data_IF_993124865151
#
_entry.id   IF_993124865151
#
_cell.length_a   1.000
_cell.length_b   1.000
_cell.length_c   1.000
_cell.angle_alpha   90.00
_cell.angle_beta   90.00
_cell.angle_gamma   90.00
#
_symmetry.space_group_name_H-M   'P 1'
#
loop_
_entity.id
_entity.type
_entity.pdbx_description
1 polymer ?
#
# COMPACT_ATOMS: atom_id res chain seq x y z
N UNK A 1 -58.44 -43.51 45.54
CA UNK A 1 -57.97 -42.53 44.12
C UNK A 1 -56.64 -42.42 44.00
N UNK A 2 -55.99 -43.26 43.21
CA UNK A 2 -55.92 -43.04 41.85
C UNK A 2 -54.47 -42.34 41.41
N UNK A 3 -53.19 -43.16 41.34
CA UNK A 3 -52.58 -43.58 39.96
C UNK A 3 -52.70 -42.67 38.84
N UNK A 4 -52.16 -42.57 38.14
CA UNK A 4 -50.15 -43.17 37.60
C UNK A 4 -49.48 -41.80 36.91
N UNK A 5 -47.79 -42.30 36.87
CA UNK A 5 -47.32 -42.76 35.85
C UNK A 5 -46.63 -42.61 34.48
N UNK A 6 -45.84 -41.71 35.16
CA UNK A 6 -44.42 -42.22 33.39
C UNK A 6 -43.66 -41.61 33.88
N UNK A 7 -42.06 -42.76 34.10
CA UNK A 7 -40.91 -42.73 33.60
C UNK A 7 -39.78 -41.11 32.87
N UNK A 8 -38.46 -41.46 33.56
CA UNK A 8 -37.99 -42.19 32.97
C UNK A 8 -35.98 -42.68 33.95
N UNK A 9 -36.00 -43.75 33.71
CA UNK A 9 -34.74 -44.74 34.06
C UNK A 9 -33.30 -44.61 32.77
N UNK A 10 -32.50 -45.10 32.47
CA UNK A 10 -31.91 -46.01 33.75
C UNK A 10 -30.34 -44.72 33.96
N UNK A 11 -29.20 -45.27 34.87
CA UNK A 11 -28.38 -46.47 34.34
C UNK A 11 -27.60 -46.82 36.02
N UNK A 12 -28.34 -48.44 36.30
CA UNK A 12 -27.59 -48.68 37.89
C UNK A 12 -25.81 -49.36 37.37
N UNK A 13 -24.88 -48.73 38.26
CA UNK A 13 -23.77 -49.21 38.19
C UNK A 13 -23.61 -50.34 38.53
N UNK A 14 -23.50 -51.49 37.96
CA UNK A 14 -23.71 -53.33 38.49
C UNK A 14 -22.23 -52.99 39.46
N UNK A 15 -22.37 -53.49 40.79
CA UNK A 15 -21.52 -54.04 41.67
C UNK A 15 -21.32 -55.40 41.05
N UNK A 16 -19.78 -56.15 40.96
CA UNK A 16 -19.34 -57.69 40.25
C UNK A 16 -19.26 -58.26 41.89
N UNK A 17 -20.17 -59.16 42.16
CA UNK A 17 -19.80 -59.94 43.27
C UNK A 17 -19.02 -61.37 42.20
N UNK A 18 -18.22 -61.97 43.20
CA UNK A 18 -17.55 -63.12 42.79
C UNK A 18 -18.15 -64.74 42.68
N UNK A 19 -17.19 -65.24 42.05
CA UNK A 19 -17.32 -67.28 42.10
C UNK A 19 -18.37 -67.88 41.18
N UNK A 20 -17.62 -68.88 39.78
CA UNK A 20 -17.31 -69.56 39.63
C UNK A 20 -16.92 -70.05 38.73
N UNK A 21 -15.61 -71.17 38.73
CA UNK A 21 -14.42 -71.74 37.97
C UNK A 21 -15.29 -72.34 36.77
N UNK A 22 -14.41 -72.18 36.17
CA UNK A 22 -13.79 -73.90 35.10
C UNK A 22 -12.48 -73.54 34.65
N UNK A 23 -11.83 -74.44 34.24
CA UNK A 23 -10.26 -74.90 33.97
C UNK A 23 -10.16 -74.39 32.72
N UNK A 24 -8.77 -74.04 32.24
CA UNK A 24 -8.38 -75.07 31.27
C UNK A 24 -6.49 -73.88 31.40
N UNK A 25 -5.56 -75.05 31.55
CA UNK A 25 -4.37 -74.19 31.73
C UNK A 25 -3.24 -73.86 30.73
N UNK A 26 -2.66 -73.01 30.83
CA UNK A 26 -1.97 -72.89 30.18
C UNK A 26 -0.63 -71.41 30.61
N UNK A 27 0.76 -72.55 30.96
CA UNK A 27 2.11 -71.87 31.38
C UNK A 27 2.31 -70.73 31.23
N UNK A 28 1.43 -69.50 31.64
CA UNK A 28 2.73 -68.23 31.55
C UNK A 28 3.13 -67.85 32.68
N UNK A 29 4.73 -67.63 32.63
CA UNK A 29 5.67 -67.62 33.41
C UNK A 29 5.04 -65.67 33.77
N UNK A 30 5.37 -65.61 35.02
CA UNK A 30 4.99 -64.22 35.27
C UNK A 30 6.38 -63.66 35.11
N UNK A 31 5.24 -62.41 33.79
CA UNK A 31 6.36 -61.54 33.72
C UNK A 31 6.60 -60.69 34.67
N UNK A 32 7.96 -60.21 35.15
CA UNK A 32 8.34 -59.37 35.99
C UNK A 32 7.86 -57.94 36.39
N UNK A 33 7.53 -57.39 37.24
CA UNK A 33 7.03 -56.00 37.27
C UNK A 33 7.90 -55.00 36.68
N UNK A 34 9.29 -55.19 37.11
CA UNK A 34 10.00 -54.55 36.55
C UNK A 34 9.88 -53.67 34.74
N UNK A 35 9.53 -55.24 33.86
CA UNK A 35 9.71 -54.85 32.75
C UNK A 35 8.50 -53.67 32.00
N UNK A 36 7.15 -53.71 33.11
CA UNK A 36 6.18 -52.82 32.74
C UNK A 36 6.29 -51.13 33.03
N UNK A 37 7.25 -50.98 34.12
CA UNK A 37 7.44 -50.20 34.35
C UNK A 37 8.65 -49.14 33.39
N UNK A 38 10.01 -49.93 32.80
CA UNK A 38 10.66 -49.83 31.91
C UNK A 38 10.06 -49.44 30.56
N UNK A 39 8.87 -50.20 30.52
CA UNK A 39 8.29 -49.59 29.29
C UNK A 39 7.61 -48.13 29.60
N UNK A 40 7.36 -47.59 30.46
CA UNK A 40 6.07 -46.31 30.79
C UNK A 40 7.54 -45.12 30.71
N UNK A 41 9.03 -45.29 31.37
CA UNK A 41 9.54 -44.71 31.65
C UNK A 41 10.04 -44.36 30.10
N UNK A 42 10.49 -45.50 29.10
CA UNK A 42 10.77 -45.14 27.56
C UNK A 42 9.90 -44.69 26.61
N UNK A 43 8.30 -44.47 26.88
CA UNK A 43 7.14 -44.27 26.23
C UNK A 43 7.38 -42.48 26.78
N UNK A 44 7.66 -42.09 27.98
CA UNK A 44 8.52 -40.57 28.87
C UNK A 44 9.69 -40.29 27.73
N UNK A 45 10.27 -40.87 27.89
CA UNK A 45 11.57 -40.25 27.01
C UNK A 45 11.35 -39.94 25.72
N UNK A 46 10.78 -41.16 25.08
CA UNK A 46 10.52 -41.05 23.26
C UNK A 46 9.45 -39.86 23.39
N UNK A 47 8.47 -39.71 24.04
CA UNK A 47 7.51 -38.36 24.02
C UNK A 47 8.00 -37.32 24.75
N UNK A 48 9.15 -36.91 25.73
CA UNK A 48 9.55 -36.10 25.63
C UNK A 48 10.49 -35.52 24.57
N UNK A 49 11.13 -36.54 23.41
CA UNK A 49 12.58 -36.11 22.99
C UNK A 49 11.33 -35.23 21.37
N UNK A 50 9.96 -36.42 21.23
CA UNK A 50 9.94 -36.06 20.06
C UNK A 50 8.98 -34.88 20.36
N UNK A 51 7.99 -34.69 21.88
CA UNK A 51 7.76 -33.09 22.05
C UNK A 51 9.05 -31.86 21.90
N UNK A 52 10.25 -32.60 21.91
CA UNK A 52 11.27 -31.42 22.63
C UNK A 52 11.22 -31.10 20.57
N UNK A 53 11.76 -32.15 19.40
CA UNK A 53 12.06 -31.73 18.58
C UNK A 53 10.71 -31.14 17.79
N UNK A 54 9.33 -31.50 18.13
CA UNK A 54 8.27 -30.70 17.35
C UNK A 54 8.12 -29.52 17.97
N UNK A 55 8.33 -28.95 19.09
CA UNK A 55 8.55 -27.55 19.55
C UNK A 55 9.17 -27.15 19.03
N UNK A 56 10.59 -27.24 19.35
CA UNK A 56 11.79 -26.95 18.15
C UNK A 56 11.69 -26.42 16.68
N UNK A 57 11.29 -27.24 15.92
CA UNK A 57 11.10 -27.38 14.67
C UNK A 57 9.72 -26.27 14.57
N UNK A 58 8.48 -26.50 15.69
CA UNK A 58 7.57 -25.18 15.55
C UNK A 58 8.04 -23.41 15.82
N UNK A 59 8.98 -23.56 16.24
CA UNK A 59 9.65 -22.08 16.90
C UNK A 59 10.80 -21.68 15.59
N UNK A 60 11.66 -22.70 15.82
CA UNK A 60 12.16 -22.55 14.03
C UNK A 60 11.31 -21.96 12.96
N UNK A 61 10.95 -22.55 12.56
CA UNK A 61 9.57 -22.31 11.23
C UNK A 61 9.13 -21.09 11.86
N UNK A 62 8.46 -20.48 12.88
CA UNK A 62 8.49 -19.56 13.40
C UNK A 62 9.24 -18.16 12.80
N UNK A 63 11.10 -18.36 13.08
CA UNK A 63 11.54 -17.27 13.37
C UNK A 63 12.08 -17.51 11.59
N UNK A 64 11.70 -18.87 10.83
CA UNK A 64 12.06 -18.35 9.12
C UNK A 64 10.87 -17.81 8.49
N UNK A 65 10.03 -17.68 8.65
CA UNK A 65 8.67 -16.66 8.46
C UNK A 65 8.42 -15.43 8.36
N UNK A 66 9.41 -14.52 9.77
CA UNK A 66 8.92 -12.93 9.86
C UNK A 66 9.24 -12.76 8.49
N UNK A 67 8.42 -11.76 7.59
CA UNK A 67 8.32 -10.84 7.20
C UNK A 67 8.34 -9.73 7.35
N UNK A 68 8.86 -8.70 7.64
CA UNK A 68 8.86 -7.38 7.57
C UNK A 68 9.65 -6.53 6.40
N UNK A 69 8.14 -5.95 5.74
CA UNK A 69 8.21 -5.01 5.33
C UNK A 69 7.90 -3.68 5.44
N UNK A 70 8.38 -2.39 4.97
CA UNK A 70 7.71 -1.31 5.12
C UNK A 70 7.59 -0.80 3.66
N UNK A 71 6.46 0.39 4.12
CA UNK A 71 5.93 0.93 2.79
C UNK A 71 6.67 2.31 2.65
N UNK A 72 7.20 2.74 1.81
CA UNK A 72 7.75 4.29 1.06
C UNK A 72 6.86 4.90 0.59
N UNK A 73 7.42 5.64 -0.10
CA UNK A 73 6.20 6.49 -1.19
C UNK A 73 5.73 5.65 -2.30
N UNK A 74 4.07 6.10 -2.59
CA UNK A 74 3.32 5.72 -3.69
C UNK A 74 3.67 6.95 -5.08
N UNK A 75 4.13 6.64 -6.27
CA UNK A 75 4.34 7.62 -7.38
C UNK A 75 3.30 6.79 -8.33
N UNK A 76 2.60 7.85 -8.75
CA UNK A 76 1.29 7.64 -9.53
C UNK A 76 1.44 8.16 -11.26
N UNK A 77 0.99 7.45 -12.42
CA UNK A 77 1.50 7.36 -13.76
C UNK A 77 0.15 7.56 -14.07
N UNK A 78 -0.56 8.41 -14.80
CA UNK A 78 -1.87 8.01 -15.72
C UNK A 78 -1.78 7.81 -17.00
N UNK A 79 -1.84 6.88 -17.45
CA UNK A 79 -1.57 6.17 -18.64
C UNK A 79 -1.91 6.74 -19.63
N UNK A 80 -1.65 6.93 -20.84
CA UNK A 80 -2.05 7.32 -22.23
C UNK A 80 -2.85 6.42 -22.76
N UNK A 81 -4.30 6.39 -23.57
CA UNK A 81 -4.61 7.45 -23.32
C UNK A 81 -4.91 7.93 -22.44
N UNK A 82 -5.39 9.12 -21.80
CA UNK A 82 -5.71 9.93 -20.54
C UNK A 82 -7.57 9.40 -20.18
N UNK A 83 -8.34 8.78 -21.63
CA UNK A 83 -9.64 8.94 -21.71
C UNK A 83 -9.38 7.18 -20.80
N UNK A 84 -8.11 6.39 -20.44
CA UNK A 84 -8.43 5.23 -19.98
C UNK A 84 -8.31 5.51 -18.01
N UNK A 85 -8.91 5.38 -17.05
CA UNK A 85 -9.30 5.29 -16.02
C UNK A 85 -8.09 4.41 -14.87
N UNK A 86 -6.94 3.95 -16.18
CA UNK A 86 -6.37 2.94 -15.81
C UNK A 86 -4.92 3.73 -15.65
N UNK A 87 -4.28 3.59 -13.87
CA UNK A 87 -3.22 4.10 -13.64
C UNK A 87 -1.96 3.22 -12.88
N UNK A 88 -0.85 3.22 -13.34
CA UNK A 88 0.13 2.71 -12.97
C UNK A 88 0.55 3.09 -11.62
N UNK A 89 0.19 2.41 -10.39
CA UNK A 89 1.27 2.66 -9.14
C UNK A 89 2.43 2.06 -8.93
N UNK A 90 3.58 2.69 -8.48
CA UNK A 90 4.75 2.46 -8.46
C UNK A 90 4.82 2.73 -7.15
N UNK A 91 4.62 1.58 -6.27
CA UNK A 91 4.60 1.06 -4.73
C UNK A 91 6.36 1.22 -4.43
N UNK A 92 6.81 1.82 -3.84
CA UNK A 92 8.67 1.86 -3.19
C UNK A 92 8.38 0.82 -1.53
N UNK A 93 8.81 -0.13 -1.76
CA UNK A 93 8.79 -0.90 -0.54
C UNK A 93 10.19 -1.42 0.12
N UNK A 94 10.39 -1.48 1.22
CA UNK A 94 11.85 -2.15 1.86
C UNK A 94 11.76 -3.21 2.65
N UNK A 95 12.57 -4.24 2.43
CA UNK A 95 12.39 -5.66 3.43
C UNK A 95 13.27 -5.29 4.85
N UNK A 96 13.06 -4.65 6.11
CA UNK A 96 13.79 -4.80 7.13
C UNK A 96 13.72 -6.01 7.95
N UNK A 97 13.18 -7.26 7.33
CA UNK A 97 13.65 -8.73 7.90
C UNK A 97 15.01 -8.89 7.60
N UNK A 98 15.66 -9.90 8.26
CA UNK A 98 16.53 -10.54 7.68
C UNK A 98 17.24 -11.70 6.67
N UNK A 99 15.73 -11.53 5.73
CA UNK A 99 16.25 -12.72 5.20
C UNK A 99 15.91 -12.03 3.89
N UNK A 100 16.21 -12.67 2.24
CA UNK A 100 15.31 -12.11 1.41
C UNK A 100 14.19 -12.46 1.11
N UNK A 101 12.93 -11.47 0.00
CA UNK A 101 11.68 -12.35 0.10
C UNK A 101 12.21 -11.82 -1.69
N UNK A 102 11.01 -12.33 -1.62
CA UNK A 102 10.39 -12.67 -3.35
C UNK A 102 8.56 -11.84 -3.49
N UNK A 103 8.74 -10.62 -3.89
CA UNK A 103 7.56 -10.08 -3.75
C UNK A 103 6.70 -9.88 -5.39
N UNK A 104 4.99 -10.75 -4.84
CA UNK A 104 4.66 -11.42 -6.12
C UNK A 104 3.07 -10.50 -6.52
N UNK A 105 3.07 -9.56 -5.44
CA UNK A 105 1.83 -9.26 -6.29
C UNK A 105 1.49 -8.01 -4.84
N UNK A 106 1.07 -6.73 -5.34
CA UNK A 106 0.79 -5.76 -4.09
C UNK A 106 -0.97 -5.60 -4.56
N UNK A 107 -1.58 -5.82 -3.79
CA UNK A 107 -3.38 -5.41 -3.72
C UNK A 107 -3.50 -4.28 -3.08
N UNK A 108 -3.98 -3.82 -3.51
CA UNK A 108 -4.38 -2.28 -2.98
C UNK A 108 -6.23 -2.02 -2.47
N UNK A 109 -6.78 -2.22 -1.30
CA UNK A 109 -8.21 -1.91 -1.46
C UNK A 109 -8.68 -0.50 -2.03
N UNK A 110 -9.56 -0.34 -2.87
CA UNK A 110 -10.08 0.46 -3.30
C UNK A 110 -9.28 0.65 -5.00
N UNK A 111 -8.74 -0.47 -5.02
CA UNK A 111 -8.10 -0.69 -6.53
C UNK A 111 -8.38 -2.05 -6.93
N UNK A 112 -8.61 -1.75 -8.45
CA UNK A 112 -8.51 -3.17 -9.12
C UNK A 112 -7.76 -3.28 -9.97
N UNK A 113 -6.88 -4.49 -9.84
CA UNK A 113 -5.64 -4.74 -11.21
C UNK A 113 -6.16 -4.68 -12.56
N UNK A 114 -5.85 -4.24 -13.73
CA UNK A 114 -5.74 -4.21 -14.64
C UNK A 114 -5.26 -5.04 -15.41
N UNK A 115 -5.17 -5.86 -15.97
CA UNK A 115 -4.37 -7.36 -17.14
C UNK A 115 -4.38 -5.69 -18.52
N UNK A 116 -2.95 -5.38 -18.46
CA UNK A 116 -2.44 -4.79 -19.60
C UNK A 116 -1.82 -5.91 -20.20
N UNK A 117 -2.30 -6.56 -21.27
CA UNK A 117 -1.37 -7.65 -21.64
C UNK A 117 0.03 -8.14 -22.06
N UNK A 118 0.37 -7.37 -21.58
CA UNK A 118 2.20 -7.04 -21.62
C UNK A 118 2.67 -6.27 -20.26
N UNK A 119 1.86 -7.41 -19.32
CA UNK A 119 2.12 -6.87 -17.34
C UNK A 119 3.81 -7.76 -17.43
N UNK A 120 4.74 -7.26 -17.07
CA UNK A 120 6.24 -7.33 -16.34
C UNK A 120 5.82 -7.84 -15.19
N UNK A 121 4.23 -8.62 -14.88
CA UNK A 121 3.96 -9.02 -13.25
C UNK A 121 5.12 -10.32 -12.60
N UNK A 122 6.54 -9.78 -12.97
CA UNK A 122 7.77 -10.60 -12.41
C UNK A 122 8.04 -10.23 -11.43
N UNK A 123 8.43 -11.31 -10.47
CA UNK A 123 7.73 -11.15 -9.06
C UNK A 123 9.27 -10.49 -8.79
N UNK A 124 9.27 -9.16 -8.10
CA UNK A 124 10.36 -8.51 -7.24
C UNK A 124 11.17 -9.12 -6.41
N UNK A 125 12.53 -9.20 -6.63
CA UNK A 125 13.20 -9.70 -5.25
C UNK A 125 13.63 -8.73 -4.37
N UNK A 126 13.62 -8.76 -2.81
CA UNK A 126 14.08 -7.68 -1.96
C UNK A 126 14.53 -8.05 -1.01
N UNK A 127 15.95 -7.84 -0.96
CA UNK A 127 16.98 -7.82 0.00
C UNK A 127 16.33 -6.71 1.23
N UNK A 128 17.37 -7.85 2.21
CA UNK A 128 17.42 -6.68 3.31
C UNK A 128 18.31 -5.51 3.27
N UNK A 129 17.01 -4.54 3.88
CA UNK A 129 17.53 -3.22 3.96
C UNK A 129 17.79 -2.68 2.05
N UNK A 130 17.05 -3.09 1.56
CA UNK A 130 17.23 -2.48 0.15
C UNK A 130 15.74 -1.65 -0.42
N UNK A 131 15.72 -0.87 -1.21
CA UNK A 131 14.57 0.04 -1.46
C UNK A 131 14.16 -0.77 -2.87
N UNK A 132 13.09 -1.73 -2.67
CA UNK A 132 12.33 -1.89 -4.03
C UNK A 132 10.92 -0.75 -4.64
N UNK A 133 11.11 -1.02 -5.66
CA UNK A 133 9.86 -0.35 -6.50
C UNK A 133 9.12 -1.59 -7.41
N UNK A 134 7.72 -1.93 -6.95
CA UNK A 134 6.41 -2.56 -7.09
C UNK A 134 5.71 -2.13 -7.87
N UNK A 135 5.39 -2.36 -9.15
CA UNK A 135 4.56 -1.31 -10.42
C UNK A 135 3.23 -1.94 -10.29
N UNK A 136 1.85 -1.31 -10.37
CA UNK A 136 0.82 -2.27 -10.55
C UNK A 136 -0.11 -1.23 -11.65
N UNK A 137 -0.62 -2.06 -12.67
CA UNK A 137 -1.60 -1.03 -13.01
C UNK A 137 -3.12 -1.23 -12.74
N UNK A 138 -3.67 -0.59 -12.21
CA UNK A 138 -4.90 -0.31 -11.70
C UNK A 138 -5.67 1.24 -12.01
N UNK A 139 -7.26 0.73 -11.60
CA UNK A 139 -8.43 1.46 -11.82
C UNK A 139 -8.52 1.58 -10.80
N UNK A 140 -8.97 2.94 -10.25
CA UNK A 140 -9.84 2.99 -8.67
C UNK A 140 -11.04 2.51 -8.85
N UNK A 141 -11.54 2.15 -7.66
CA UNK A 141 -13.00 1.74 -7.17
C UNK A 141 -13.72 3.04 -6.70
N UNK A 142 -14.46 3.34 -7.25
CA UNK A 142 -14.81 4.97 -6.88
C UNK A 142 -16.15 4.21 -5.12
N UNK A 143 -16.30 3.02 -5.17
CA UNK A 143 -17.41 2.83 -4.28
C UNK A 143 -16.26 2.64 -2.92
N UNK A 144 -14.98 1.84 -2.93
CA UNK A 144 -14.34 1.78 -1.69
C UNK A 144 -13.25 3.10 -1.73
N UNK A 145 -13.09 3.76 -0.71
CA UNK A 145 -12.32 4.43 -0.19
C UNK A 145 -11.16 3.47 0.61
N UNK A 146 -9.93 4.36 -0.18
CA UNK A 146 -8.37 2.86 0.31
C UNK A 146 -8.19 3.22 1.73
N UNK A 147 -7.59 2.13 2.34
CA UNK A 147 -7.55 2.16 4.55
C UNK A 147 -6.36 2.92 4.32
N UNK A 148 -5.07 2.84 3.55
CA UNK A 148 -3.93 3.39 3.71
C UNK A 148 -3.20 2.65 4.04
N UNK A 149 -3.69 1.09 4.17
CA UNK A 149 -2.66 -0.37 4.37
C UNK A 149 -2.86 -0.78 2.50
N UNK A 150 -1.53 -1.88 2.47
CA UNK A 150 -1.63 -2.39 1.42
C UNK A 150 -1.46 -4.47 1.29
N UNK A 151 -1.73 -5.01 0.61
CA UNK A 151 -1.36 -6.48 0.83
C UNK A 151 -0.82 -6.43 -0.25
N UNK A 152 0.79 -7.18 0.24
CA UNK A 152 1.81 -7.90 -0.46
C UNK A 152 1.88 -9.15 0.05
N UNK A 153 1.84 -9.72 -1.25
CA UNK A 153 1.98 -11.62 -1.55
C UNK A 153 3.17 -11.55 -1.70
N UNK A 154 3.96 -12.32 -1.02
CA UNK A 154 5.58 -12.93 -1.01
C UNK A 154 5.69 -13.96 -0.71
N UNK A 155 7.06 -14.65 -1.77
CA UNK A 155 7.42 -15.87 -1.46
C UNK A 155 8.46 -16.12 -0.84
N UNK A 156 8.57 -16.62 0.40
CA UNK A 156 10.18 -16.81 0.94
C UNK A 156 10.57 -18.32 0.87
N UNK A 157 11.72 -18.68 1.79
CA UNK A 157 12.35 -19.96 1.39
C UNK A 157 11.15 -20.93 2.20
N UNK A 158 10.23 -20.37 2.69
CA UNK A 158 9.58 -21.15 3.41
C UNK A 158 8.16 -21.49 3.21
N UNK A 159 7.75 -20.39 2.03
CA UNK A 159 6.48 -20.86 1.16
C UNK A 159 6.35 -18.93 0.88
N UNK A 160 4.74 -19.44 0.24
CA UNK A 160 4.20 -18.22 -0.22
C UNK A 160 3.00 -17.75 1.00
N UNK A 161 3.01 -16.32 1.34
CA UNK A 161 2.49 -15.45 2.29
C UNK A 161 1.97 -14.40 1.68
N UNK A 162 0.27 -13.68 2.59
CA UNK A 162 0.30 -11.99 2.65
C UNK A 162 0.42 -11.68 3.83
N UNK A 163 1.43 -10.24 3.55
CA UNK A 163 1.54 -9.67 4.41
C UNK A 163 0.73 -8.14 4.58
N UNK A 164 0.28 -7.47 5.86
CA UNK A 164 -0.15 -6.48 5.30
C UNK A 164 0.39 -5.40 5.73
N UNK A 165 0.92 -4.31 4.70
CA UNK A 165 1.91 -3.29 5.07
C UNK A 165 1.53 -2.03 5.39
N UNK A 166 1.12 -1.35 6.01
CA UNK A 166 1.06 -0.29 6.42
C UNK A 166 1.50 1.46 6.25
N UNK A 167 0.76 2.46 5.78
CA UNK A 167 1.92 3.74 5.55
C UNK A 167 2.49 4.13 6.49
N UNK A 168 3.22 4.69 6.29
CA UNK A 168 3.62 6.29 7.21
C UNK A 168 2.28 7.33 8.11
N UNK A 169 2.09 7.36 9.11
CA UNK A 169 1.58 8.48 10.08
C UNK A 169 1.39 9.45 8.66
N UNK A 170 0.33 9.94 8.73
CA UNK A 170 -0.15 11.09 7.75
C UNK A 170 0.24 10.42 5.94
N UNK A 171 0.49 9.48 5.80
CA UNK A 171 0.52 9.16 4.65
C UNK A 171 -0.52 8.86 3.61
N UNK A 172 -1.08 10.01 3.29
CA UNK A 172 -2.64 9.92 2.34
C UNK A 172 -2.43 9.63 0.43
N UNK A 173 -1.21 9.46 0.24
CA UNK A 173 -0.50 9.24 -0.77
C UNK A 173 -1.62 8.39 -1.58
N UNK A 174 -1.86 7.33 -1.31
CA UNK A 174 -3.01 6.17 -2.10
C UNK A 174 -4.99 6.82 -1.77
N UNK A 175 -4.73 7.81 -0.68
CA UNK A 175 -5.90 8.46 -1.10
C UNK A 175 -5.61 9.53 -1.73
N UNK A 176 -5.17 10.28 -2.63
CA UNK A 176 -4.57 11.17 -3.51
C UNK A 176 -4.75 10.40 -4.86
N UNK A 177 -3.94 9.22 -4.78
CA UNK A 177 -3.77 8.79 -6.22
C UNK A 177 -5.31 7.89 -6.62
N UNK A 178 -6.33 7.32 -5.31
CA UNK A 178 -7.87 6.88 -5.80
C UNK A 178 -8.48 8.10 -6.07
N UNK A 179 -8.55 9.34 -5.13
CA UNK A 179 -9.27 10.72 -5.85
C UNK A 179 -9.14 10.86 -6.93
N UNK A 180 -7.78 10.79 -7.23
CA UNK A 180 -7.58 11.16 -8.82
C UNK A 180 -8.12 10.33 -9.94
N UNK A 181 -8.35 8.78 -9.45
CA UNK A 181 -8.74 8.17 -10.44
C UNK A 181 -9.99 7.98 -10.12
N UNK A 182 -10.97 8.43 -9.13
CA UNK A 182 -12.10 8.26 -9.07
C UNK A 182 -13.07 9.71 -9.69
N UNK A 183 -12.22 10.99 -9.43
CA UNK A 183 -12.37 12.21 -10.10
C UNK A 183 -12.52 12.29 -11.48
N UNK A 184 -12.00 11.39 -12.14
CA UNK A 184 -11.87 11.58 -13.37
C UNK A 184 -13.32 11.41 -13.84
N UNK A 185 -13.98 10.30 -13.93
CA UNK A 185 -15.27 10.02 -14.30
C UNK A 185 -15.96 11.97 -14.19
N UNK A 186 -16.12 12.92 -13.44
CA UNK A 186 -16.50 14.03 -13.06
C UNK A 186 -15.42 15.34 -13.54
N UNK A 187 -14.14 14.52 -13.79
CA UNK A 187 -12.49 15.48 -13.41
C UNK A 187 -12.22 16.28 -14.10
N UNK A 188 -12.08 17.05 -13.63
CA UNK A 188 -11.76 18.84 -14.41
C UNK A 188 -10.83 18.72 -15.80
N UNK A 189 -10.72 17.99 -15.58
CA UNK A 189 -9.47 17.58 -17.30
C UNK A 189 -8.40 17.60 -16.94
N UNK A 190 -7.50 18.58 -16.21
CA UNK A 190 -6.80 19.42 -16.31
C UNK A 190 -5.46 18.55 -15.35
N UNK A 191 -4.26 18.54 -15.53
CA UNK A 191 -3.41 17.91 -15.27
C UNK A 191 -1.81 19.34 -15.22
N UNK A 192 -1.20 19.38 -14.26
CA UNK A 192 0.07 20.04 -14.27
C UNK A 192 1.13 18.78 -14.36
N UNK A 193 1.60 18.22 -15.30
CA UNK A 193 3.09 17.45 -15.42
C UNK A 193 4.47 18.10 -14.88
N UNK A 194 5.13 17.23 -15.08
CA UNK A 194 6.71 17.74 -14.64
C UNK A 194 7.25 19.04 -15.50
N UNK A 195 7.61 19.90 -14.17
CA UNK A 195 7.84 21.21 -14.76
C UNK A 195 8.75 21.16 -14.98
N UNK A 196 10.02 22.59 -15.57
CA UNK A 196 11.37 22.62 -16.03
C UNK A 196 11.26 24.33 -15.89
N UNK A 197 12.75 24.41 -14.86
CA UNK A 197 13.34 26.11 -14.88
C UNK A 197 14.10 26.17 -15.66
N UNK A 198 13.35 27.30 -16.75
CA UNK A 198 14.40 28.08 -17.37
C UNK A 198 15.47 28.96 -17.39
N UNK A 199 15.03 29.89 -16.39
CA UNK A 199 16.12 30.80 -16.04
C UNK A 199 16.00 31.12 -13.95
N UNK A 200 16.64 31.18 -13.34
CA UNK A 200 16.20 31.69 -12.04
C UNK A 200 17.63 32.90 -11.45
N UNK A 201 17.07 34.43 -11.05
CA UNK A 201 18.11 34.61 -10.48
C UNK A 201 17.13 35.71 -9.21
N UNK A 202 17.72 37.02 -8.87
CA UNK A 202 17.16 37.10 -7.60
C UNK A 202 15.91 38.13 -7.93
N UNK A 203 15.69 38.55 -9.26
CA UNK A 203 14.37 38.92 -9.60
C UNK A 203 13.41 37.64 -9.46
N UNK A 204 13.53 36.76 -9.87
CA UNK A 204 12.41 35.33 -9.66
C UNK A 204 12.69 34.03 -11.02
N UNK A 205 12.13 33.26 -10.79
CA UNK A 205 12.17 32.20 -11.27
C UNK A 205 11.35 31.84 -12.62
N UNK A 206 11.58 31.53 -13.40
CA UNK A 206 10.96 31.54 -14.83
C UNK A 206 10.88 30.17 -15.00
N UNK A 207 9.81 28.81 -15.20
CA UNK A 207 9.27 27.65 -14.70
C UNK A 207 8.22 27.31 -15.69
N UNK A 208 8.64 26.65 -16.75
CA UNK A 208 7.44 26.07 -17.44
C UNK A 208 6.60 25.04 -16.68
N UNK A 209 5.23 24.84 -17.20
CA UNK A 209 4.28 24.15 -16.62
C UNK A 209 3.76 23.45 -17.88
N UNK A 210 3.67 22.40 -17.78
CA UNK A 210 3.19 21.46 -18.92
C UNK A 210 1.67 21.39 -18.12
N UNK A 211 0.48 21.90 -18.82
CA UNK A 211 -0.85 21.70 -19.03
C UNK A 211 -1.13 21.04 -19.70
N UNK A 212 -2.00 19.68 -19.21
CA UNK A 212 -2.62 18.62 -20.03
C UNK A 212 -4.17 18.91 -19.91
N UNK A 213 -4.45 18.37 -21.20
CA UNK A 213 -5.83 18.36 -20.66
C UNK A 213 -6.39 17.03 -21.42
N UNK A 214 -6.90 16.05 -19.87
CA UNK A 214 -7.28 14.63 -20.29
C UNK A 214 -8.88 14.41 -19.96
N UNK A 215 -9.73 15.54 -20.13
CA UNK A 215 -11.18 15.28 -20.61
C UNK A 215 -11.42 15.22 -22.29
N UNK A 216 -12.27 14.78 -22.37
CA UNK A 216 -13.06 14.19 -24.14
C UNK A 216 -13.29 15.37 -24.80
N UNK A 217 -13.46 16.76 -23.70
CA UNK A 217 -14.08 18.25 -24.31
C UNK A 217 -12.58 19.09 -24.50
N UNK A 218 -12.81 20.12 -24.90
CA UNK A 218 -11.50 20.99 -25.03
C UNK A 218 -12.20 22.20 -23.77
N UNK A 219 -10.43 22.35 -23.32
CA UNK A 219 -11.16 23.64 -21.70
C UNK A 219 -10.56 24.62 -22.43
N UNK A 220 -10.70 25.66 -21.13
CA UNK A 220 -9.98 27.26 -21.46
C UNK A 220 -9.41 27.20 -19.88
N UNK A 221 -7.98 27.46 -19.84
CA UNK A 221 -7.54 28.04 -18.98
C UNK A 221 -7.71 29.08 -18.44
N UNK A 222 -8.63 29.59 -17.52
CA UNK A 222 -8.68 31.14 -17.27
C UNK A 222 -7.63 31.79 -16.41
N UNK A 223 -7.45 31.24 -15.13
CA UNK A 223 -6.11 31.79 -14.75
C UNK A 223 -5.62 30.69 -14.15
N UNK A 224 -4.10 31.30 -13.56
CA UNK A 224 -3.10 30.22 -12.77
C UNK A 224 -2.45 30.93 -11.66
N UNK A 225 -2.20 30.62 -10.23
CA UNK A 225 -2.45 31.40 -9.34
C UNK A 225 -1.09 30.15 -8.54
N UNK A 226 -0.28 30.74 -7.78
CA UNK A 226 0.32 30.09 -6.93
C UNK A 226 0.01 30.51 -5.45
N UNK A 227 -0.10 29.61 -4.82
CA UNK A 227 -1.07 28.75 -3.43
C UNK A 227 0.26 28.33 -2.61
N UNK A 228 1.51 28.67 -2.89
CA UNK A 228 2.46 28.48 -1.82
C UNK A 228 3.04 29.55 -1.20
N UNK A 229 3.06 29.34 -0.03
CA UNK A 229 3.61 30.53 0.98
C UNK A 229 4.77 31.50 0.90
N UNK A 230 4.54 32.50 0.62
CA UNK A 230 5.98 33.50 0.28
C UNK A 230 6.07 33.77 -1.25
N UNK A 231 5.21 33.42 -1.99
CA UNK A 231 5.86 33.37 -3.34
C UNK A 231 3.71 33.61 -3.89
N UNK A 232 4.66 34.60 -4.84
CA UNK A 232 3.62 34.97 -6.12
C UNK A 232 4.17 34.05 -7.73
N UNK A 233 3.23 33.86 -8.51
CA UNK A 233 3.50 33.37 -9.65
C UNK A 233 2.45 34.14 -10.52
N UNK A 234 3.54 34.75 -11.57
CA UNK A 234 2.29 35.52 -12.80
C UNK A 234 2.77 34.41 -14.14
N UNK A 235 1.51 34.44 -14.59
CA UNK A 235 1.48 33.32 -16.07
C UNK A 235 1.31 34.40 -17.34
N UNK A 236 1.87 33.59 -18.45
CA UNK A 236 2.21 34.58 -19.84
C UNK A 236 2.08 32.93 -20.52
N UNK A 237 0.75 33.17 -21.75
CA UNK A 237 -0.17 33.86 -22.03
C UNK A 237 -1.39 33.00 -20.58
N UNK A 238 -1.94 33.91 -20.69
CA UNK A 238 -3.93 33.28 -20.43
C UNK A 238 -4.83 34.76 -20.73
N UNK A 239 -6.05 33.72 -21.58
CA UNK A 239 -6.51 32.36 -21.07
C UNK A 239 -5.56 31.54 -22.08
N UNK A 240 -5.65 30.60 -21.85
CA UNK A 240 -5.52 29.84 -23.04
C UNK A 240 -6.34 27.65 -22.92
N UNK A 241 -6.32 27.59 -24.24
CA UNK A 241 -7.07 26.48 -24.41
C UNK A 241 -6.38 25.13 -24.92
N UNK A 242 -7.11 24.20 -24.05
CA UNK A 242 -6.23 23.13 -24.44
C UNK A 242 -7.34 21.78 -24.79
N UNK A 243 -6.62 21.60 -26.14
CA UNK A 243 -7.99 20.40 -26.60
C UNK A 243 -7.82 19.49 -25.90
N UNK A 244 -8.69 18.47 -26.32
CA UNK A 244 -8.74 17.09 -25.20
C UNK A 244 -7.48 16.21 -25.79
N UNK A 245 -6.93 15.41 -24.45
CA UNK A 245 -5.58 14.84 -24.59
C UNK A 245 -4.72 15.26 -25.20
N UNK A 246 -4.65 17.03 -24.89
CA UNK A 246 -3.30 18.11 -25.26
C UNK A 246 -2.82 18.28 -24.15
N UNK A 247 -1.27 18.54 -24.58
CA UNK A 247 -0.36 19.27 -23.42
C UNK A 247 -0.22 20.63 -24.30
N UNK A 248 -0.15 21.47 -23.34
CA UNK A 248 0.40 23.14 -23.76
C UNK A 248 1.28 23.68 -22.62
N UNK A 249 2.64 24.02 -23.45
CA UNK A 249 3.86 24.42 -22.34
C UNK A 249 3.45 25.90 -21.61
N UNK A 250 2.87 25.64 -20.60
CA UNK A 250 2.33 27.30 -19.96
C UNK A 250 3.85 27.99 -18.88
N UNK A 251 4.75 29.46 -19.48
CA UNK A 251 5.42 30.19 -19.21
C UNK A 251 4.90 30.76 -18.04
N UNK A 252 5.79 30.24 -16.67
CA UNK A 252 5.47 31.23 -15.46
C UNK A 252 6.66 31.84 -15.04
N UNK A 253 6.37 33.05 -13.94
CA UNK A 253 7.34 33.68 -13.45
C UNK A 253 7.19 33.59 -12.32
N UNK A 254 8.12 33.28 -11.03
CA UNK A 254 7.71 33.29 -9.88
C UNK A 254 8.50 33.94 -8.94
N UNK A 255 8.15 34.59 -8.26
CA UNK A 255 8.63 35.87 -7.16
C UNK A 255 8.47 35.42 -5.71
N UNK A 256 9.35 35.89 -4.79
CA UNK A 256 8.95 36.10 -3.15
C UNK A 256 8.32 36.96 -3.23
N UNK A 257 7.39 36.97 -2.21
CA UNK A 257 6.58 38.04 -1.58
C UNK A 257 6.93 38.22 -0.22
N UNK A 258 7.16 37.52 0.51
CA UNK A 258 7.15 37.59 1.80
C UNK A 258 8.48 36.03 2.58
N UNK A 259 9.62 36.62 3.25
CA UNK A 259 10.74 35.79 3.93
C UNK A 259 10.31 35.08 4.64
N UNK A 260 9.48 35.05 5.51
CA UNK A 260 9.24 34.64 6.58
C UNK A 260 8.17 33.40 6.09
N UNK A 261 7.89 34.00 5.52
CA UNK A 261 6.37 32.57 4.84
C UNK A 261 7.25 31.67 3.58
N UNK A 262 8.06 32.38 3.14
CA UNK A 262 8.98 31.14 2.09
C UNK A 262 10.09 30.60 3.04
N UNK A 263 9.91 30.94 4.14
CA UNK A 263 10.98 29.60 5.00
C UNK A 263 10.72 28.86 5.53
N UNK A 264 8.83 28.89 5.68
CA UNK A 264 8.35 28.09 6.16
C UNK A 264 7.71 27.03 5.32
N UNK A 265 7.26 27.52 3.88
CA UNK A 265 6.77 26.64 3.02
C UNK A 265 6.89 24.91 2.53
N UNK A 266 6.34 23.97 2.67
CA UNK A 266 6.64 22.60 2.60
C UNK A 266 6.59 22.09 1.17
N UNK A 267 5.30 22.93 0.87
CA UNK A 267 4.77 22.17 -0.46
C UNK A 267 4.65 23.30 -1.56
N UNK A 268 4.94 23.08 -2.95
CA UNK A 268 4.84 23.93 -3.96
C UNK A 268 3.62 23.36 -4.34
N UNK A 269 2.43 24.73 -4.51
CA UNK A 269 1.10 24.39 -5.30
C UNK A 269 0.78 25.41 -6.19
N UNK A 270 -0.40 25.08 -7.27
CA UNK A 270 -0.63 25.88 -7.88
C UNK A 270 -2.33 25.61 -8.20
N UNK A 271 -3.36 26.76 -7.89
CA UNK A 271 -4.47 26.77 -8.17
C UNK A 271 -4.56 27.41 -9.88
N UNK A 272 -5.82 26.24 -10.46
CA UNK A 272 -6.17 26.45 -12.14
C UNK A 272 -6.93 26.42 -11.99
N UNK A 273 -8.02 27.64 -12.90
CA UNK A 273 -9.33 28.03 -12.64
C UNK A 273 -9.06 27.46 -14.31
N UNK A 274 -10.58 26.93 -14.47
CA UNK A 274 -10.76 25.86 -15.93
C UNK A 274 -12.28 26.84 -16.26
N UNK A 275 -12.35 27.29 -17.04
CA UNK A 275 -14.01 26.88 -17.73
C UNK A 275 -14.21 26.03 -18.84
N UNK A 276 -15.35 25.75 -18.75
CA UNK A 276 -15.81 24.39 -19.66
C UNK A 276 -17.22 25.13 -20.34
N UNK A 277 -18.01 24.42 -21.14
CA UNK A 277 -19.56 25.17 -21.45
C UNK A 277 -20.64 24.90 -20.15
N UNK A 278 -20.00 23.99 -18.78
CA UNK A 278 -21.30 23.91 -18.27
C UNK A 278 -20.72 24.50 -17.07
N UNK A 279 -19.31 24.75 -16.73
CA UNK A 279 -18.69 25.27 -15.49
C UNK A 279 -17.34 26.05 -15.52
N UNK A 280 -17.51 26.75 -14.61
CA UNK A 280 -16.24 27.40 -14.01
C UNK A 280 -15.43 26.56 -12.59
N UNK A 281 -14.67 25.95 -12.83
CA UNK A 281 -13.94 25.27 -11.65
C UNK A 281 -12.32 25.76 -11.33
N UNK A 282 -11.90 25.59 -10.04
CA UNK A 282 -10.68 26.10 -9.72
C UNK A 282 -10.09 24.67 -8.92
N UNK A 283 -8.99 24.30 -9.59
CA UNK A 283 -8.29 22.80 -9.04
C UNK A 283 -7.16 23.33 -8.69
N UNK A 284 -6.88 22.85 -7.22
CA UNK A 284 -5.25 23.29 -6.83
C UNK A 284 -4.69 21.92 -6.59
N UNK A 285 -3.02 21.87 -7.89
CA UNK A 285 -2.29 20.45 -7.88
C UNK A 285 -1.24 20.89 -7.28
N UNK A 286 -0.41 19.85 -6.24
CA UNK A 286 0.96 19.98 -5.91
C UNK A 286 2.09 20.05 -7.32
N UNK A 287 2.99 20.55 -7.34
CA UNK A 287 3.59 20.41 -8.39
C UNK A 287 5.52 19.74 -7.78
N UNK A 288 5.75 19.03 -8.51
CA UNK A 288 7.14 18.40 -8.57
C UNK A 288 8.15 18.86 -7.31
N UNK A 289 8.92 17.86 -7.43
CA UNK A 289 10.41 18.35 -6.34
C UNK A 289 11.48 19.21 -6.98
N UNK A 290 11.35 19.43 -8.40
CA UNK A 290 12.38 20.08 -9.28
C UNK A 290 11.97 21.35 -9.08
N UNK A 291 10.58 22.11 -9.08
CA UNK A 291 9.94 23.23 -8.99
C UNK A 291 10.29 23.59 -7.32
N UNK A 292 9.94 22.53 -6.18
CA UNK A 292 10.06 22.59 -4.79
C UNK A 292 11.74 23.15 -4.97
N UNK A 293 12.44 22.80 -5.53
CA UNK A 293 14.10 23.00 -5.11
C UNK A 293 14.27 24.11 -5.79
N UNK A 294 13.84 24.53 -6.78
CA UNK A 294 14.24 25.79 -7.81
C UNK A 294 13.44 27.03 -6.92
N UNK A 295 12.40 26.62 -5.87
CA UNK A 295 11.77 28.34 -5.06
C UNK A 295 12.29 28.27 -3.90
N UNK A 296 13.01 26.82 -3.16
CA UNK A 296 14.01 26.52 -2.03
C UNK A 296 15.20 27.53 -2.48
N UNK A 297 15.59 27.65 -3.76
CA UNK A 297 16.67 28.39 -3.96
C UNK A 297 16.87 29.56 -4.20
N UNK A 298 15.49 30.11 -5.13
CA UNK A 298 14.70 31.37 -5.21
C UNK A 298 14.78 32.44 -3.62
N UNK A 299 13.96 31.76 -2.44
CA UNK A 299 14.11 32.20 -1.67
C UNK A 299 15.28 32.17 -0.56
N UNK A 300 16.23 31.71 -1.04
CA UNK A 300 17.63 31.82 -0.22
C UNK A 300 18.45 32.77 -0.83
N UNK A 301 18.32 33.12 -2.37
CA UNK A 301 18.32 33.91 -2.95
C UNK A 301 18.24 35.25 -2.81
N UNK A 302 16.86 35.47 -2.63
CA UNK A 302 16.49 36.89 -2.09
C UNK A 302 16.11 37.22 -1.02
N UNK A 303 16.07 36.05 0.23
CA UNK A 303 15.91 36.44 1.47
C UNK A 303 16.93 36.68 2.34
N UNK A 304 18.52 35.79 2.02
CA UNK A 304 19.65 35.69 2.92
C UNK A 304 20.37 37.06 2.39
N UNK A 305 20.08 37.69 1.19
CA UNK A 305 20.81 38.93 0.41
C UNK A 305 21.06 40.42 1.34
#
# INVERSE_FOLDING_TARGET
METDDERTVPLELGTVGPAYADDDGETARPTPRWRLWTGLGAALVVGAVVGIVANNARNDAAEYAEVDLVRGSVDVEFGAPLSSNTQRLHVNLINTGPREVEILSVEIDGFRSVEDGESDDHAVTAAPGEWVRVQSTVEADCTTRPPGTLQVRVRTGSGEQTVVVTGQPGDDQLIWAWQGGCRSDSGTGVFIGDTRTVSADASGARIVLPVTNGADEPLTVTAMEATTPGFTMTTDPLPIDVDAGQTVQVETLWTVTDCEDAARFAEATVAVNIRNESMDTRVSQPLGNPTLIELVRLAVRVCET
#
